data_IF_358237215284
#
_entry.id   IF_358237215284
#
_cell.length_a   1.000
_cell.length_b   1.000
_cell.length_c   1.000
_cell.angle_alpha   90.00
_cell.angle_beta   90.00
_cell.angle_gamma   90.00
#
_symmetry.space_group_name_H-M   'P 1'
#
loop_
_entity.id
_entity.type
_entity.pdbx_description
1 polymer ?
#
# COMPACT_ATOMS: atom_id res chain seq x y z
N UNK A 1 1.83 33.86 -18.18
CA UNK A 1 1.69 33.61 -18.74
C UNK A 1 1.35 32.71 -19.11
N UNK A 2 1.04 32.62 -18.65
CA UNK A 2 1.10 32.02 -19.39
C UNK A 2 1.21 32.08 -20.39
N UNK A 3 1.11 32.28 -20.28
CA UNK A 3 1.38 32.06 -21.83
C UNK A 3 1.60 31.11 -22.05
N UNK A 4 2.17 29.98 -21.34
CA UNK A 4 2.56 29.19 -21.84
C UNK A 4 1.47 27.69 -21.36
N UNK A 5 -0.04 27.94 -21.34
CA UNK A 5 -0.18 27.42 -21.02
C UNK A 5 -0.87 26.19 -19.94
N UNK A 6 0.27 26.16 -19.33
CA UNK A 6 0.98 24.96 -18.24
C UNK A 6 0.35 24.94 -16.48
N UNK A 7 -0.29 24.07 -16.67
CA UNK A 7 -0.81 23.77 -14.87
C UNK A 7 0.20 23.09 -13.68
N UNK A 8 0.09 23.46 -12.67
CA UNK A 8 0.71 22.95 -11.47
C UNK A 8 -0.32 22.24 -10.90
N UNK A 9 0.38 21.20 -10.27
CA UNK A 9 -0.60 20.86 -8.83
C UNK A 9 -0.58 21.83 -7.72
N UNK A 10 -1.53 21.86 -7.22
CA UNK A 10 -1.32 22.13 -5.57
C UNK A 10 -0.22 21.98 -4.63
N UNK A 11 0.21 21.99 -3.90
CA UNK A 11 1.13 21.76 -2.81
C UNK A 11 0.37 20.25 -1.94
N UNK A 12 -1.01 20.86 -1.60
CA UNK A 12 -1.20 19.38 -0.81
C UNK A 12 -1.74 18.07 -1.45
N UNK A 13 -1.93 18.19 -3.27
CA UNK A 13 -1.91 17.54 -3.95
C UNK A 13 -0.71 16.77 -3.84
N UNK A 14 0.47 17.70 -4.32
CA UNK A 14 2.09 16.94 -4.24
C UNK A 14 1.91 16.38 -3.41
N UNK A 15 2.27 16.63 -2.09
CA UNK A 15 2.79 15.79 -0.98
C UNK A 15 2.06 14.79 -0.96
N UNK A 16 0.64 13.96 -1.01
CA UNK A 16 -0.36 13.14 -1.17
C UNK A 16 0.21 12.48 -2.00
N UNK A 17 0.98 12.48 -3.05
CA UNK A 17 1.05 11.48 -4.23
C UNK A 17 2.46 11.41 -3.90
N UNK A 18 3.51 12.17 -3.00
CA UNK A 18 4.82 12.05 -3.05
C UNK A 18 4.40 10.83 -1.85
N UNK A 19 3.85 11.04 -0.76
CA UNK A 19 3.83 10.15 0.06
C UNK A 19 2.78 8.95 0.07
N UNK A 20 2.61 8.84 -0.94
CA UNK A 20 1.95 7.26 -0.90
C UNK A 20 2.95 6.74 -2.16
N UNK A 21 3.59 7.15 -3.21
CA UNK A 21 4.74 6.81 -3.99
C UNK A 21 5.85 6.23 -2.82
N UNK A 22 6.24 7.26 -1.62
CA UNK A 22 7.01 6.58 -0.78
C UNK A 22 7.25 5.58 -0.20
N UNK A 23 5.69 4.98 0.05
CA UNK A 23 4.77 3.91 0.66
C UNK A 23 5.07 2.50 0.11
N UNK A 24 5.14 3.04 -1.41
CA UNK A 24 5.14 1.92 -2.18
C UNK A 24 6.89 1.98 -2.37
N UNK A 25 7.62 2.86 -2.12
CA UNK A 25 8.87 2.42 -2.21
C UNK A 25 9.96 1.76 -1.28
N UNK A 26 9.19 0.63 -0.37
CA UNK A 26 9.71 0.03 0.82
C UNK A 26 8.92 -1.28 0.44
N UNK A 27 10.79 -2.24 0.20
CA UNK A 27 10.26 -3.79 -0.38
C UNK A 27 9.77 -4.43 0.73
N UNK A 28 9.54 -4.04 1.98
CA UNK A 28 8.25 -4.73 2.47
C UNK A 28 6.68 -4.55 2.44
N UNK A 29 6.85 -3.49 2.32
CA UNK A 29 5.16 -2.61 2.51
C UNK A 29 4.47 -3.42 0.86
N UNK A 30 5.51 -3.38 0.16
CA UNK A 30 5.36 -4.30 -1.45
C UNK A 30 4.99 -5.02 -1.38
N UNK A 31 5.27 -5.92 -0.79
CA UNK A 31 5.51 -7.53 -0.21
C UNK A 31 4.19 -7.77 0.42
N UNK A 32 3.59 -6.79 0.95
CA UNK A 32 2.27 -6.91 2.11
C UNK A 32 1.25 -6.56 1.17
N UNK A 33 1.23 -5.48 0.75
CA UNK A 33 0.66 -5.07 -0.29
C UNK A 33 0.24 -6.24 -1.48
N UNK A 34 0.97 -6.55 -2.32
CA UNK A 34 1.02 -7.51 -3.13
C UNK A 34 0.02 -8.75 -2.70
N UNK A 35 0.51 -9.26 -1.12
CA UNK A 35 -0.17 -10.52 -0.99
C UNK A 35 -1.26 -10.32 -0.69
N UNK A 36 -1.83 -9.22 -0.45
CA UNK A 36 -3.08 -8.34 0.08
C UNK A 36 -4.22 -8.44 -1.41
N UNK A 37 -3.18 -7.81 -2.66
CA UNK A 37 -4.18 -8.32 -3.82
C UNK A 37 -4.66 -9.75 -3.90
N UNK A 38 -4.31 -10.23 -3.45
CA UNK A 38 -4.21 -12.14 -3.57
C UNK A 38 -5.31 -12.76 -2.67
N UNK A 39 -5.36 -12.25 -1.29
CA UNK A 39 -6.36 -13.13 -0.52
C UNK A 39 -6.77 -11.59 0.86
N UNK A 40 -7.42 -11.62 1.57
CA UNK A 40 -7.14 -10.70 2.89
C UNK A 40 -6.77 -11.82 3.94
N UNK A 41 -6.19 -11.35 4.48
CA UNK A 41 -4.89 -11.89 5.65
C UNK A 41 -4.82 -11.33 6.81
N UNK A 42 -4.68 -11.95 8.17
CA UNK A 42 -4.86 -11.48 9.33
C UNK A 42 -3.13 -11.12 9.42
N UNK A 43 -2.78 -10.71 10.45
CA UNK A 43 -1.79 -10.31 11.09
C UNK A 43 -0.91 -11.62 11.17
N UNK A 44 -1.47 -12.52 11.49
CA UNK A 44 -0.90 -13.51 12.40
C UNK A 44 -0.29 -14.33 10.92
N UNK A 45 -1.37 -14.61 9.91
CA UNK A 45 -0.79 -15.09 8.18
C UNK A 45 -0.05 -14.03 7.68
N UNK A 46 0.34 -13.45 7.46
CA UNK A 46 0.96 -12.43 7.20
C UNK A 46 2.61 -12.51 7.44
N UNK A 47 2.31 -12.36 9.17
CA UNK A 47 3.55 -12.91 9.42
C UNK A 47 4.46 -13.88 9.12
N UNK A 48 3.64 -14.86 9.00
CA UNK A 48 4.11 -16.08 8.94
C UNK A 48 4.53 -16.81 7.33
N UNK A 49 3.66 -16.13 6.98
CA UNK A 49 4.03 -16.03 5.05
C UNK A 49 5.30 -15.10 4.87
N UNK A 50 5.77 -13.99 5.51
CA UNK A 50 6.57 -13.18 5.15
C UNK A 50 7.76 -13.65 6.04
N UNK A 51 7.44 -14.21 7.23
CA UNK A 51 8.92 -14.03 7.95
C UNK A 51 9.28 -13.24 8.71
N UNK A 52 8.04 -12.67 9.10
CA UNK A 52 8.58 -11.27 10.09
C UNK A 52 7.74 -11.25 11.43
N UNK A 53 8.14 -10.56 12.65
CA UNK A 53 7.15 -10.85 13.75
C UNK A 53 5.86 -10.05 13.42
N UNK A 54 5.45 -10.57 14.52
CA UNK A 54 3.39 -9.99 14.08
C UNK A 54 3.96 -8.71 14.73
N UNK A 55 4.61 -7.93 15.42
CA UNK A 55 5.05 -6.46 16.26
C UNK A 55 5.31 -5.90 14.88
N UNK A 56 5.98 -6.81 13.60
CA UNK A 56 6.30 -5.74 12.72
C UNK A 56 5.75 -5.76 11.68
N UNK A 57 4.74 -6.35 11.66
CA UNK A 57 4.10 -6.73 10.42
C UNK A 57 2.57 -5.46 11.24
N UNK A 58 1.88 -5.30 12.45
CA UNK A 58 1.60 -4.71 12.38
C UNK A 58 1.81 -3.18 12.67
N UNK A 59 3.15 -3.29 12.47
CA UNK A 59 3.52 -1.86 12.43
C UNK A 59 3.23 -1.01 10.83
N UNK A 60 3.64 -2.38 10.16
CA UNK A 60 3.81 -1.70 9.24
C UNK A 60 2.26 -1.86 8.18
N UNK A 61 1.27 -2.59 8.94
CA UNK A 61 0.18 -2.09 8.58
C UNK A 61 -0.85 -1.14 8.96
N UNK A 62 -0.77 -0.30 10.46
CA UNK A 62 -1.05 0.43 10.89
C UNK A 62 -0.22 1.79 9.69
N UNK A 63 0.83 2.13 9.12
CA UNK A 63 1.39 3.17 8.69
C UNK A 63 0.54 2.74 7.53
N UNK A 64 0.12 1.85 6.50
CA UNK A 64 -0.45 1.49 5.61
C UNK A 64 -1.84 2.04 5.68
N UNK A 65 -2.39 2.04 7.08
CA UNK A 65 -3.07 2.43 6.81
C UNK A 65 -3.89 3.64 7.18
N UNK A 66 -3.13 4.09 7.87
CA UNK A 66 -3.26 5.63 8.19
C UNK A 66 -3.38 6.10 6.73
N UNK A 67 -2.47 5.46 6.07
CA UNK A 67 -2.59 6.45 4.38
C UNK A 67 -3.83 6.05 3.49
N UNK A 68 -4.38 4.99 4.27
CA UNK A 68 -5.82 4.38 3.80
C UNK A 68 -5.46 3.43 2.32
N UNK A 69 -4.60 2.87 2.34
CA UNK A 69 -3.86 1.62 1.73
C UNK A 69 -4.57 0.55 1.71
N UNK A 70 -4.77 0.64 2.99
CA UNK A 70 -5.84 -1.02 3.44
C UNK A 70 -6.14 -0.45 4.50
N UNK A 71 -7.42 -1.44 4.72
CA UNK A 71 -8.09 -1.35 5.85
C UNK A 71 -8.64 -2.70 6.44
N UNK A 72 -9.57 -3.00 7.66
CA UNK A 72 -8.90 -3.97 8.46
C UNK A 72 -10.40 -4.12 9.05
N UNK A 73 -11.02 -5.36 9.36
CA UNK A 73 -12.29 -5.73 10.13
C UNK A 73 -11.51 -6.79 10.98
N UNK A 74 -12.81 -6.85 12.02
CA UNK A 74 -12.39 -7.90 13.00
C UNK A 74 -13.20 -9.11 13.26
N UNK A 75 -12.75 -9.84 13.27
CA UNK A 75 -13.51 -11.53 13.32
C UNK A 75 -13.01 -11.68 14.55
N UNK A 76 -13.96 -12.45 15.69
CA UNK A 76 -13.30 -12.65 16.67
C UNK A 76 -12.15 -11.75 17.33
N UNK A 77 -11.63 -12.38 18.07
CA UNK A 77 -10.19 -11.66 18.57
C UNK A 77 -9.38 -11.04 17.62
N UNK A 78 -9.58 -11.71 15.78
CA UNK A 78 -8.32 -11.25 14.79
C UNK A 78 -9.00 -10.26 14.21
N UNK A 79 -7.76 -9.84 13.89
CA UNK A 79 -7.78 -8.69 12.59
C UNK A 79 -7.16 -9.28 11.38
N UNK A 80 -8.63 -9.14 10.38
CA UNK A 80 -8.23 -9.47 8.83
C UNK A 80 -8.16 -8.20 8.11
N UNK A 81 -6.33 -7.81 7.07
CA UNK A 81 -6.48 -6.60 6.37
C UNK A 81 -6.75 -7.13 4.82
N UNK A 82 -6.99 -5.76 4.37
CA UNK A 82 -7.54 -6.29 2.82
C UNK A 82 -6.91 -4.60 2.17
N UNK A 83 -6.64 -4.54 1.11
CA UNK A 83 -6.20 -3.02 0.57
C UNK A 83 -7.46 -2.52 0.05
N UNK A 84 -7.51 -1.38 0.21
CA UNK A 84 -8.30 -0.27 0.08
C UNK A 84 -8.39 0.75 -0.80
N UNK A 85 -7.76 0.64 -1.65
CA UNK A 85 -7.16 2.10 -2.57
C UNK A 85 -7.15 0.91 -3.66
N UNK A 86 -8.31 1.31 -4.73
CA UNK A 86 -7.98 0.56 -6.36
C UNK A 86 -6.86 0.75 -7.16
N UNK A 87 -6.85 2.49 -6.82
CA UNK A 87 -6.10 3.31 -7.76
C UNK A 87 -4.73 3.11 -7.04
N UNK A 88 -3.86 2.58 -6.16
CA UNK A 88 -2.94 2.82 -5.62
C UNK A 88 -2.60 1.79 -5.97
N UNK A 89 -3.17 0.00 -6.16
CA UNK A 89 -3.52 -0.93 -6.09
C UNK A 89 -2.88 -1.33 -8.08
N UNK A 90 -3.67 -0.51 -8.25
CA UNK A 90 -4.04 -0.38 -9.92
C UNK A 90 -2.25 -0.28 -10.27
N UNK A 91 -1.41 1.01 -9.69
CA UNK A 91 -0.63 1.48 -10.24
C UNK A 91 1.01 0.53 -9.83
N UNK A 92 0.50 -0.25 -8.41
CA UNK A 92 1.25 -1.30 -7.58
C UNK A 92 1.43 -2.28 -8.73
N UNK A 93 0.01 -2.82 -9.34
CA UNK A 93 -0.15 -4.32 -10.28
C UNK A 93 0.50 -4.06 -11.83
N UNK A 94 0.97 -2.53 -11.93
CA UNK A 94 0.98 -1.93 -13.32
C UNK A 94 2.66 -1.95 -13.29
N UNK A 95 3.23 -1.52 -12.27
CA UNK A 95 5.03 -1.51 -12.05
C UNK A 95 5.19 -2.87 -11.79
N UNK A 96 4.88 -4.26 -11.20
CA UNK A 96 5.16 -5.52 -11.10
C UNK A 96 5.15 -6.36 -12.50
N UNK A 97 3.84 -5.50 -13.19
CA UNK A 97 3.99 -6.18 -14.55
C UNK A 97 4.99 -5.58 -15.46
N UNK A 98 5.05 -4.75 -15.41
CA UNK A 98 6.28 -3.79 -15.78
C UNK A 98 7.94 -4.58 -15.90
N UNK A 99 8.05 -4.81 -14.48
CA UNK A 99 9.31 -5.10 -14.05
C UNK A 99 9.29 -6.66 -14.23
N UNK A 100 8.22 -7.32 -14.25
CA UNK A 100 8.11 -8.77 -14.64
C UNK A 100 8.17 -9.23 -16.42
N UNK A 101 7.91 -8.33 -17.14
CA UNK A 101 7.95 -8.45 -18.40
C UNK A 101 8.73 -7.65 -19.39
N UNK A 102 9.72 -6.87 -18.87
CA UNK A 102 10.30 -5.88 -19.54
C UNK A 102 12.14 -6.47 -19.45
#
# INVERSE_FOLDING_TARGET
>A
MDQNNHHFLDQETIEDVATKFKALSDPTRVKILYLLTQEECSVGHIAELLQMTQSAVSHQLSFLKQLRLVKSRRVGQSFFYSYDDEHVIEILKQMIHHSLHD
#
